data_IF_148629376110
#
_entry.id   IF_148629376110
#
_cell.length_a   1.000
_cell.length_b   1.000
_cell.length_c   1.000
_cell.angle_alpha   90.00
_cell.angle_beta   90.00
_cell.angle_gamma   90.00
#
_symmetry.space_group_name_H-M   'P 1'
#
loop_
_entity.id
_entity.type
_entity.pdbx_description
1 polymer ?
#
# COMPACT_ATOMS: atom_id res chain seq x y z
N UNK A 1 6.37 -28.85 18.48
CA UNK A 1 7.40 -28.30 19.30
C UNK A 1 8.39 -27.68 18.14
N UNK A 2 8.51 -26.06 18.43
CA UNK A 2 9.77 -25.53 17.86
C UNK A 2 11.09 -25.74 18.27
N UNK A 3 11.80 -27.37 17.34
CA UNK A 3 13.01 -27.30 18.05
C UNK A 3 14.02 -26.64 17.12
N UNK A 4 14.23 -25.47 17.88
CA UNK A 4 15.38 -24.62 17.43
C UNK A 4 16.63 -24.62 18.76
N UNK A 5 17.59 -25.22 18.37
CA UNK A 5 18.99 -25.44 19.66
C UNK A 5 19.44 -24.34 19.98
N UNK A 6 20.31 -24.41 20.96
CA UNK A 6 20.40 -23.19 21.76
C UNK A 6 21.84 -22.79 20.80
N UNK A 7 21.90 -23.32 19.96
CA UNK A 7 22.84 -22.51 18.62
C UNK A 7 21.98 -21.33 17.75
N UNK A 8 20.72 -21.79 17.48
CA UNK A 8 19.95 -20.88 16.70
C UNK A 8 19.72 -21.39 15.29
N UNK A 9 20.07 -22.94 15.46
CA UNK A 9 19.42 -23.77 14.33
C UNK A 9 18.11 -24.39 14.28
N UNK A 10 17.74 -24.35 13.42
CA UNK A 10 16.30 -24.51 12.83
C UNK A 10 16.73 -26.18 12.09
N UNK A 11 16.35 -27.30 13.14
CA UNK A 11 16.54 -28.37 12.63
C UNK A 11 15.48 -29.25 11.77
N UNK A 12 14.19 -28.15 11.87
CA UNK A 12 12.61 -28.86 11.33
C UNK A 12 11.92 -27.63 10.77
N UNK A 13 11.70 -27.57 9.44
CA UNK A 13 10.82 -26.56 8.87
C UNK A 13 10.09 -25.99 9.60
N UNK A 14 9.98 -24.80 10.14
CA UNK A 14 8.75 -23.78 10.79
C UNK A 14 8.09 -23.24 10.26
N UNK A 15 7.25 -23.06 9.99
CA UNK A 15 5.65 -22.14 9.77
C UNK A 15 4.92 -21.35 10.43
N UNK A 16 5.18 -20.82 10.47
CA UNK A 16 4.79 -19.27 11.31
C UNK A 16 3.17 -18.54 10.23
N UNK A 17 2.10 -18.78 10.87
CA UNK A 17 0.97 -18.50 9.91
C UNK A 17 0.20 -16.61 11.42
N UNK A 18 0.23 -15.54 10.45
CA UNK A 18 -0.93 -14.89 10.83
C UNK A 18 -1.72 -15.22 11.63
N UNK A 19 -2.55 -14.73 12.44
CA UNK A 19 -3.66 -15.14 13.31
C UNK A 19 -4.90 -14.66 12.09
N UNK A 20 -4.67 -13.74 11.23
CA UNK A 20 -5.69 -13.63 10.55
C UNK A 20 -5.54 -15.09 8.76
N UNK A 21 -4.44 -15.93 8.84
CA UNK A 21 -4.21 -16.60 7.64
C UNK A 21 -3.74 -15.58 6.75
N UNK A 22 -3.41 -14.85 6.59
CA UNK A 22 -3.26 -13.96 5.44
C UNK A 22 -1.79 -14.28 4.94
N UNK A 23 -0.74 -14.12 6.00
CA UNK A 23 0.18 -14.19 5.65
C UNK A 23 1.48 -15.23 6.40
N UNK A 24 2.16 -16.24 5.79
CA UNK A 24 2.60 -17.25 6.35
C UNK A 24 4.10 -16.65 6.20
N UNK A 25 5.23 -17.12 6.86
CA UNK A 25 6.28 -17.21 6.85
C UNK A 25 6.94 -18.89 7.51
N UNK A 26 7.82 -18.85 6.67
CA UNK A 26 8.37 -20.53 6.34
C UNK A 26 9.95 -20.23 6.30
N UNK A 27 10.21 -20.74 7.77
CA UNK A 27 11.59 -21.05 7.84
C UNK A 27 11.91 -22.37 7.65
N UNK A 28 13.30 -22.32 6.53
CA UNK A 28 13.89 -24.19 6.36
C UNK A 28 14.22 -24.60 7.11
N UNK A 29 14.62 -26.07 7.80
CA UNK A 29 15.61 -26.58 8.22
C UNK A 29 16.75 -26.57 7.65
N UNK A 30 17.98 -26.07 8.78
CA UNK A 30 18.96 -25.55 8.16
C UNK A 30 19.36 -24.08 8.33
N UNK A 31 18.27 -22.83 8.62
CA UNK A 31 18.36 -21.81 9.20
C UNK A 31 18.86 -21.70 10.58
N UNK A 32 19.78 -20.72 10.33
CA UNK A 32 20.60 -20.10 11.50
C UNK A 32 20.17 -19.00 11.66
N UNK A 33 18.83 -18.93 13.29
CA UNK A 33 18.61 -17.75 13.57
C UNK A 33 19.79 -16.82 14.60
N UNK A 34 19.95 -15.90 14.57
CA UNK A 34 20.70 -15.19 15.02
C UNK A 34 20.20 -14.13 15.98
N UNK A 35 20.60 -14.00 17.59
CA UNK A 35 19.34 -13.08 18.62
C UNK A 35 20.60 -11.67 18.31
N UNK A 36 19.92 -10.68 18.75
CA UNK A 36 20.75 -9.49 19.27
C UNK A 36 21.61 -9.66 20.52
N UNK A 37 21.23 -10.52 20.95
CA UNK A 37 20.98 -10.35 22.16
C UNK A 37 21.91 -11.78 23.16
N UNK A 38 21.84 -12.74 22.16
CA UNK A 38 22.38 -14.01 22.26
C UNK A 38 21.44 -15.02 23.10
N UNK A 39 20.42 -14.68 23.27
CA UNK A 39 19.06 -14.97 24.44
C UNK A 39 18.76 -16.25 22.97
N UNK A 40 18.06 -17.22 24.51
CA UNK A 40 16.90 -18.52 23.91
C UNK A 40 15.76 -18.08 23.05
N UNK A 41 15.60 -18.41 22.41
CA UNK A 41 14.59 -17.95 21.05
C UNK A 41 13.09 -18.62 22.49
N UNK A 42 12.23 -18.11 22.87
CA UNK A 42 11.08 -18.87 23.30
C UNK A 42 10.00 -18.73 22.51
N UNK A 43 9.67 -18.35 21.23
CA UNK A 43 8.71 -18.43 20.46
C UNK A 43 8.85 -17.05 18.75
N UNK A 44 8.38 -17.61 17.69
CA UNK A 44 8.27 -16.63 16.88
C UNK A 44 6.69 -16.30 16.55
N UNK A 45 6.60 -15.29 16.21
CA UNK A 45 4.99 -14.63 15.79
C UNK A 45 5.01 -13.53 14.85
N UNK A 46 4.12 -13.39 14.36
CA UNK A 46 3.65 -12.56 12.74
C UNK A 46 2.57 -12.11 13.56
N UNK A 47 2.08 -10.54 13.71
CA UNK A 47 1.09 -9.77 14.15
C UNK A 47 0.72 -8.69 13.27
N UNK A 48 -0.78 -8.58 13.24
CA UNK A 48 -1.05 -6.98 12.86
C UNK A 48 -0.74 -6.10 13.79
N UNK A 49 -0.32 -5.03 13.06
CA UNK A 49 0.14 -3.70 13.32
C UNK A 49 -1.19 -2.98 13.40
N UNK A 50 -1.86 -2.15 14.54
CA UNK A 50 -2.95 -1.54 14.08
C UNK A 50 -2.61 -0.23 13.73
N UNK A 51 -1.77 0.36 14.04
CA UNK A 51 -0.88 1.84 13.57
C UNK A 51 0.52 1.28 13.15
N UNK A 52 0.69 1.09 11.52
CA UNK A 52 2.05 1.19 11.29
C UNK A 52 2.30 2.46 10.66
N UNK A 53 3.95 3.35 10.49
CA UNK A 53 4.38 4.24 10.07
C UNK A 53 3.53 4.34 9.00
N UNK A 54 3.89 5.93 8.30
CA UNK A 54 3.35 6.17 7.37
C UNK A 54 4.44 5.68 6.67
N UNK A 55 3.98 5.48 4.96
CA UNK A 55 4.39 4.58 4.04
C UNK A 55 5.36 5.99 3.21
N UNK A 56 5.97 6.11 1.93
CA UNK A 56 6.38 6.75 1.44
C UNK A 56 5.75 7.76 0.64
N UNK A 57 5.84 8.90 0.38
CA UNK A 57 5.36 9.94 -0.01
C UNK A 57 4.75 9.13 -2.03
N UNK A 58 3.63 8.96 -2.43
CA UNK A 58 3.35 8.41 -3.14
C UNK A 58 2.52 7.12 -3.09
N UNK A 59 2.80 6.32 -2.36
CA UNK A 59 2.78 5.32 -1.87
C UNK A 59 1.73 5.22 -0.94
N UNK A 60 0.75 3.73 -0.72
CA UNK A 60 0.17 3.77 0.54
C UNK A 60 0.66 2.39 0.70
N UNK A 61 -0.18 2.02 2.11
CA UNK A 61 -0.38 0.40 2.80
C UNK A 61 -1.20 0.10 2.15
N UNK A 62 -1.51 -1.14 1.47
CA UNK A 62 -2.16 -2.00 0.90
C UNK A 62 -2.30 -3.35 1.50
N UNK A 63 -3.70 -3.15 2.60
CA UNK A 63 -4.08 -4.19 3.35
C UNK A 63 -3.59 -3.61 4.84
N UNK A 64 -2.86 -4.49 5.55
CA UNK A 64 -2.32 -4.12 7.42
C UNK A 64 -1.11 -4.61 6.86
N UNK A 65 -0.29 -4.07 8.22
CA UNK A 65 1.35 -4.75 8.34
C UNK A 65 1.34 -5.69 8.98
N UNK A 66 2.47 -5.93 9.07
CA UNK A 66 2.55 -7.06 10.07
C UNK A 66 4.03 -6.96 10.73
N UNK A 67 4.11 -7.10 12.18
CA UNK A 67 5.64 -7.16 13.06
C UNK A 67 5.51 -8.22 13.08
N UNK A 68 7.29 -8.98 12.76
CA UNK A 68 7.14 -10.20 13.48
C UNK A 68 7.80 -9.76 15.31
N UNK A 69 7.98 -10.81 15.79
CA UNK A 69 8.66 -10.93 16.90
C UNK A 69 9.45 -12.26 17.08
N UNK A 70 10.36 -11.93 18.41
CA UNK A 70 11.22 -10.98 19.13
C UNK A 70 11.73 -10.19 17.67
N UNK A 71 11.63 -9.03 17.96
CA UNK A 71 12.89 -7.65 17.25
C UNK A 71 14.11 -8.09 16.83
N UNK A 72 15.06 -8.02 15.43
CA UNK A 72 16.20 -8.28 15.63
C UNK A 72 16.96 -9.42 15.22
N UNK A 73 16.01 -10.60 15.05
CA UNK A 73 16.32 -11.76 14.54
C UNK A 73 16.57 -11.29 12.80
N UNK A 74 18.11 -12.25 12.76
CA UNK A 74 18.60 -12.41 11.34
C UNK A 74 18.36 -14.01 11.14
N UNK A 75 18.54 -13.83 9.87
CA UNK A 75 18.73 -15.35 9.54
C UNK A 75 19.27 -15.63 8.52
N UNK A 76 20.01 -16.79 8.19
CA UNK A 76 20.96 -17.50 7.19
C UNK A 76 20.97 -19.19 7.23
N UNK A 77 20.31 -19.27 5.89
CA UNK A 77 19.97 -18.18 4.89
C UNK A 77 18.65 -17.36 4.77
N UNK A 78 18.01 -16.59 4.30
CA UNK A 78 17.04 -15.64 4.21
C UNK A 78 15.60 -16.94 4.07
N UNK A 79 14.78 -16.58 4.84
CA UNK A 79 13.56 -17.04 5.04
C UNK A 79 12.35 -16.58 3.88
N UNK A 80 11.42 -17.87 3.65
CA UNK A 80 10.22 -17.05 2.78
C UNK A 80 9.45 -16.47 3.44
N UNK A 81 8.74 -15.48 3.09
CA UNK A 81 7.73 -15.25 3.39
C UNK A 81 6.66 -14.72 1.94
N UNK A 82 5.41 -15.52 2.35
CA UNK A 82 4.20 -15.56 1.33
C UNK A 82 2.87 -14.42 2.29
N UNK A 83 2.37 -13.82 1.45
CA UNK A 83 1.18 -13.04 1.98
C UNK A 83 -0.03 -12.91 1.00
N UNK A 84 -0.94 -13.69 1.10
CA UNK A 84 -2.76 -13.61 0.10
C UNK A 84 -2.81 -12.11 0.20
N UNK A 85 -3.46 -11.55 -0.98
CA UNK A 85 -4.19 -10.22 -1.02
C UNK A 85 -5.16 -10.56 -1.86
N UNK A 86 -6.16 -9.82 -1.97
CA UNK A 86 -7.95 -9.53 -2.46
C UNK A 86 -7.37 -8.26 -3.61
N UNK A 87 -7.23 -8.93 -4.86
CA UNK A 87 -7.31 -7.92 -6.00
C UNK A 87 -8.01 -6.88 -6.01
N UNK A 88 -9.40 -7.01 -5.45
CA UNK A 88 -10.50 -6.34 -5.86
C UNK A 88 -10.44 -5.36 -4.79
N UNK A 89 -9.69 -5.26 -4.06
CA UNK A 89 -9.32 -4.26 -3.00
C UNK A 89 -8.14 -3.30 -3.21
N UNK A 90 -7.58 -3.61 -4.72
CA UNK A 90 -6.44 -2.80 -4.86
C UNK A 90 -6.97 -1.11 -5.26
N UNK A 91 -5.75 0.01 -4.79
CA UNK A 91 -6.11 1.31 -5.06
C UNK A 91 -6.52 1.52 -6.75
N UNK A 92 -7.62 2.29 -6.71
CA UNK A 92 -7.90 2.88 -8.22
C UNK A 92 -6.82 3.42 -9.01
N UNK A 93 -6.44 2.16 -10.12
CA UNK A 93 -5.25 2.76 -11.15
C UNK A 93 -3.62 2.39 -10.67
N UNK A 94 -4.42 1.37 -9.58
CA UNK A 94 -3.23 0.30 -9.11
C UNK A 94 -3.41 -1.16 -9.84
N UNK A 95 -2.16 -1.68 -10.22
CA UNK A 95 -1.99 -3.34 -10.68
C UNK A 95 -1.57 -3.71 -9.97
N UNK A 96 -1.66 -5.44 -10.17
CA UNK A 96 -1.16 -6.21 -9.23
C UNK A 96 0.38 -5.96 -9.12
N UNK A 97 1.06 -5.73 -10.73
CA UNK A 97 2.25 -5.74 -10.71
C UNK A 97 2.79 -4.20 -10.03
N UNK A 98 1.92 -3.41 -9.41
CA UNK A 98 3.28 -2.59 -8.81
C UNK A 98 2.97 -2.56 -7.27
N UNK A 99 2.58 -3.85 -6.87
CA UNK A 99 2.88 -4.27 -5.81
C UNK A 99 4.37 -4.82 -5.00
N UNK A 100 4.68 -4.42 -3.95
CA UNK A 100 5.68 -4.59 -3.35
C UNK A 100 5.86 -4.41 -2.16
N UNK A 101 6.95 -5.74 -1.17
CA UNK A 101 6.80 -5.90 -0.11
C UNK A 101 8.00 -5.02 0.34
N UNK A 102 7.34 -3.92 1.76
CA UNK A 102 8.93 -3.37 1.92
C UNK A 102 8.75 -3.51 3.40
N UNK A 103 10.13 -3.12 3.96
CA UNK A 103 10.03 -3.40 5.63
C UNK A 103 10.73 -1.63 6.53
N UNK A 104 10.10 -1.69 7.43
CA UNK A 104 10.30 -0.82 8.25
C UNK A 104 11.42 -0.30 8.91
N UNK A 105 12.67 0.68 8.68
CA UNK A 105 14.15 0.18 8.99
C UNK A 105 13.97 1.33 10.16
N UNK A 106 13.77 1.17 11.45
CA UNK A 106 13.75 2.01 12.77
C UNK A 106 14.55 2.66 12.56
N UNK A 107 16.26 2.70 12.93
CA UNK A 107 17.25 3.61 12.28
C UNK A 107 16.97 4.98 11.69
N UNK A 108 16.76 4.49 10.80
CA UNK A 108 16.61 5.72 9.47
C UNK A 108 15.14 6.22 9.53
N UNK A 109 13.78 5.50 10.16
CA UNK A 109 12.09 5.89 10.30
C UNK A 109 12.10 5.42 8.64
N UNK A 110 12.71 4.77 7.92
CA UNK A 110 12.24 4.50 6.66
C UNK A 110 11.84 3.39 6.00
N UNK A 111 10.90 3.23 4.91
CA UNK A 111 10.76 2.03 4.48
C UNK A 111 11.55 1.75 3.14
N UNK A 112 12.11 0.45 3.37
CA UNK A 112 12.98 -0.38 2.21
C UNK A 112 12.17 -0.95 1.49
N UNK A 113 11.91 -1.29 0.19
CA UNK A 113 11.52 -2.17 -0.56
C UNK A 113 12.55 -3.27 -0.31
N UNK A 114 11.96 -4.43 -0.41
CA UNK A 114 12.35 -6.19 -0.29
C UNK A 114 12.22 -6.50 -2.05
N UNK A 115 12.75 -6.99 -3.00
CA UNK A 115 12.54 -7.95 -3.89
C UNK A 115 11.46 -8.78 -4.02
N UNK A 116 10.32 -8.61 -4.89
CA UNK A 116 9.26 -9.31 -4.53
C UNK A 116 8.56 -9.97 -5.74
N UNK A 117 7.65 -11.25 -5.79
CA UNK A 117 7.55 -12.16 -6.49
C UNK A 117 6.00 -11.84 -6.09
N UNK A 118 4.89 -11.31 -7.31
CA UNK A 118 3.68 -11.78 -7.09
C UNK A 118 3.30 -12.70 -8.38
N UNK A 119 2.18 -13.81 -7.75
CA UNK A 119 1.72 -14.81 -8.45
C UNK A 119 0.05 -14.20 -8.36
N UNK A 120 -0.38 -13.69 -9.39
CA UNK A 120 -1.92 -13.05 -9.97
C UNK A 120 -3.03 -14.48 -10.26
N UNK A 121 -2.33 -15.81 -10.44
CA UNK A 121 -3.23 -16.90 -10.11
C UNK A 121 -3.90 -17.27 -8.78
N UNK A 122 -2.55 -17.41 -7.79
CA UNK A 122 -2.79 -17.24 -6.49
C UNK A 122 -3.33 -16.40 -5.33
N UNK A 123 -3.39 -15.18 -6.10
CA UNK A 123 -3.11 -13.74 -5.32
C UNK A 123 -2.14 -13.65 -4.34
N UNK A 124 -0.86 -14.04 -4.22
CA UNK A 124 -0.09 -14.08 -3.30
C UNK A 124 1.07 -13.14 -3.99
N UNK A 125 2.08 -12.55 -2.97
CA UNK A 125 3.33 -11.83 -3.23
C UNK A 125 3.79 -12.41 -2.23
N UNK A 126 5.50 -12.75 -2.73
CA UNK A 126 6.55 -13.46 -1.94
C UNK A 126 7.51 -12.95 -1.88
N UNK A 127 8.19 -12.80 -0.81
CA UNK A 127 9.61 -12.33 -0.49
C UNK A 127 10.55 -12.72 0.45
N UNK A 128 12.01 -12.75 -0.08
CA UNK A 128 13.07 -13.73 0.62
C UNK A 128 13.05 -12.51 2.23
N UNK A 129 12.87 -13.11 3.28
CA UNK A 129 13.74 -12.11 4.92
C UNK A 129 14.79 -12.77 4.86
N UNK A 130 15.75 -11.58 5.65
CA UNK A 130 17.01 -11.48 6.17
C UNK A 130 17.02 -11.12 7.40
N UNK A 131 15.66 -10.19 8.24
CA UNK A 131 15.59 -10.30 9.58
C UNK A 131 14.23 -10.09 9.95
N UNK A 132 13.85 -9.75 11.07
CA UNK A 132 12.79 -9.46 11.91
C UNK A 132 11.99 -8.05 12.12
N UNK A 133 11.77 -7.09 11.56
CA UNK A 133 10.90 -6.23 11.86
C UNK A 133 9.49 -6.01 11.35
N UNK A 134 9.03 -4.61 11.07
CA UNK A 134 7.88 -4.35 10.43
C UNK A 134 7.77 -4.57 9.17
N UNK A 135 6.35 -5.31 8.00
CA UNK A 135 6.56 -5.62 6.78
C UNK A 135 5.01 -5.29 6.09
N UNK A 136 5.04 -4.68 5.34
CA UNK A 136 3.62 -4.00 4.69
C UNK A 136 3.93 -4.43 3.05
N UNK A 137 2.83 -4.54 2.04
CA UNK A 137 2.47 -4.67 1.30
C UNK A 137 2.20 -3.17 0.67
N UNK A 138 3.59 -2.11 -0.09
CA UNK A 138 3.09 -1.03 -0.89
C UNK A 138 2.61 -0.68 -1.76
N UNK A 139 1.97 -0.33 -2.56
CA UNK A 139 0.99 -0.05 -3.51
C UNK A 139 1.08 1.63 -4.04
N UNK A 140 1.00 2.12 -4.95
CA UNK A 140 0.81 3.26 -5.82
C UNK A 140 -0.47 4.22 -4.98
N UNK A 141 -0.02 5.23 -4.34
CA UNK A 141 -1.10 6.01 -3.76
C UNK A 141 -2.23 6.29 -4.82
N UNK A 142 -3.48 6.12 -4.86
CA UNK A 142 -4.54 6.26 -5.77
C UNK A 142 -4.44 7.50 -7.01
N UNK A 143 -4.43 7.29 -8.22
CA UNK A 143 -4.29 8.85 -9.00
C UNK A 143 -5.63 9.23 -8.87
N UNK A 144 -5.88 10.40 -8.05
CA UNK A 144 -6.69 11.68 -8.31
C UNK A 144 -6.44 12.34 -9.50
N UNK A 145 -7.53 12.55 -10.15
CA UNK A 145 -7.95 13.01 -11.59
C UNK A 145 -8.31 14.24 -10.91
N UNK A 146 -6.99 15.28 -10.71
CA UNK A 146 -6.84 16.71 -10.10
C UNK A 146 -8.82 17.47 -11.04
N UNK A 147 -9.40 18.50 -10.07
CA UNK A 147 -10.89 18.70 -9.62
C UNK A 147 -11.12 19.97 -10.49
N UNK A 148 -9.91 19.68 -11.68
CA UNK A 148 -9.79 21.47 -12.54
C UNK A 148 -10.79 21.03 -14.00
N UNK A 149 -10.95 19.48 -14.36
CA UNK A 149 -12.39 19.27 -15.39
C UNK A 149 -13.39 19.95 -14.29
N UNK A 150 -14.09 19.64 -13.67
CA UNK A 150 -15.76 19.92 -12.82
C UNK A 150 -15.34 21.64 -13.00
N UNK A 151 -14.20 22.66 -12.55
CA UNK A 151 -13.94 24.01 -12.53
C UNK A 151 -14.47 24.43 -13.88
N UNK A 152 -13.87 23.75 -15.00
CA UNK A 152 -13.28 23.86 -16.33
C UNK A 152 -15.17 24.03 -16.59
N UNK A 153 -16.02 22.96 -16.39
CA UNK A 153 -17.42 22.86 -17.02
C UNK A 153 -18.36 23.18 -16.40
N UNK A 154 -17.95 24.19 -15.73
CA UNK A 154 -19.21 24.98 -14.80
C UNK A 154 -18.79 26.49 -14.76
N UNK A 155 -17.74 26.32 -15.07
CA UNK A 155 -17.10 27.85 -15.82
C UNK A 155 -18.25 28.22 -17.56
N UNK A 156 -17.80 27.20 -18.01
CA UNK A 156 -18.56 27.14 -19.57
C UNK A 156 -19.71 27.05 -19.24
N UNK A 157 -20.54 26.38 -18.55
CA UNK A 157 -22.20 26.38 -18.39
C UNK A 157 -22.56 27.85 -18.11
N UNK A 158 -21.80 28.48 -16.84
CA UNK A 158 -22.22 29.83 -16.56
C UNK A 158 -21.95 31.06 -17.69
N UNK A 159 -20.35 30.80 -18.33
CA UNK A 159 -20.83 31.69 -19.53
C UNK A 159 -21.51 31.49 -20.52
N UNK A 160 -21.88 30.27 -21.15
CA UNK A 160 -23.11 29.78 -21.85
C UNK A 160 -24.67 30.55 -21.34
N UNK A 161 -25.07 30.48 -19.65
CA UNK A 161 -25.81 31.30 -19.37
C UNK A 161 -26.15 32.48 -19.51
N UNK A 162 -24.63 33.09 -19.19
CA UNK A 162 -24.96 35.02 -19.18
C UNK A 162 -24.61 35.21 -20.91
N UNK A 163 -24.40 34.62 -21.61
CA UNK A 163 -23.86 34.48 -22.80
C UNK A 163 -25.94 34.84 -23.35
N UNK A 164 -26.73 33.89 -22.98
CA UNK A 164 -28.57 33.36 -23.46
C UNK A 164 -29.00 34.62 -22.65
N UNK A 165 -28.24 34.76 -21.88
CA UNK A 165 -29.41 35.77 -20.94
C UNK A 165 -28.77 37.74 -21.03
N UNK A 166 -27.75 37.56 -21.28
CA UNK A 166 -27.52 39.33 -22.42
C UNK A 166 -28.02 39.36 -23.76
N UNK A 167 -28.51 38.19 -24.31
CA UNK A 167 -29.51 38.39 -25.82
C UNK A 167 -30.49 38.19 -25.46
N UNK A 168 -30.99 37.87 -24.42
CA UNK A 168 -32.37 38.06 -24.23
C UNK A 168 -32.83 39.32 -23.61
N UNK A 169 -32.08 39.78 -22.81
CA UNK A 169 -32.04 41.47 -21.88
C UNK A 169 -31.95 42.44 -23.67
N UNK A 170 -31.24 42.25 -24.49
CA UNK A 170 -30.85 43.14 -25.71
C UNK A 170 -32.28 42.94 -26.22
N UNK A 171 -33.11 41.88 -26.54
CA UNK A 171 -33.85 41.53 -27.23
C UNK A 171 -35.39 42.25 -27.11
N UNK A 172 -35.01 42.07 -25.35
CA UNK A 172 -36.44 42.67 -24.99
C UNK A 172 -36.80 44.19 -24.91
N UNK A 173 -35.43 44.81 -24.57
CA UNK A 173 -35.06 46.12 -24.73
C UNK A 173 -35.05 46.97 -26.16
N UNK A 174 -35.14 46.32 -27.06
CA UNK A 174 -34.94 47.16 -28.63
C UNK A 174 -36.64 46.69 -28.98
N UNK A 175 -37.71 45.20 -28.01
CA UNK A 175 -39.02 45.53 -28.46
C UNK A 175 -39.41 46.69 -27.48
N UNK A 176 -38.75 46.91 -26.22
CA UNK A 176 -39.92 48.03 -25.61
C UNK A 176 -39.31 49.58 -26.28
N UNK A 177 -37.76 49.97 -26.41
CA UNK A 177 -37.63 51.28 -27.27
C UNK A 177 -37.22 50.85 -28.79
N UNK A 178 -38.32 51.20 -29.44
CA UNK A 178 -38.15 50.97 -30.94
C UNK A 178 -37.56 52.13 -31.56
N UNK A 179 -36.61 51.89 -32.14
CA UNK A 179 -35.16 53.22 -32.46
C UNK A 179 -36.58 54.03 -33.18
N UNK A 180 -35.94 55.32 -32.51
CA UNK A 180 -37.08 56.32 -33.51
C UNK A 180 -36.25 57.12 -34.66
N UNK A 181 -36.95 56.78 -35.93
CA UNK A 181 -36.74 56.81 -37.48
C UNK A 181 -36.12 58.24 -37.04
N UNK A 182 -34.62 58.48 -37.91
CA UNK A 182 -34.02 59.23 -38.15
C UNK A 182 -34.67 60.52 -39.01
N UNK A 183 -35.14 61.02 -38.34
CA UNK A 183 -36.03 62.26 -39.43
C UNK A 183 -34.85 63.18 -40.03
#
# INVERSE_FOLDING_TARGET
MTEITSSGLVEETVIVTSPDKKLILTIPGGTTILTSDNTLLSEITVIPVGNPPLPPIGKKIFGIAYQSSPSGLTFNPPVDMAWSYDPAKLPRGASEADLQIAFYTESTGQWETVPSTVDRTSHTIAADLSHFTIYAVIAPAAKTFANWLITGIVAVIVVALLIIFRRRVNQAFETIFPRLPNG
#
